data_IF_892062637159
#
_entry.id   IF_892062637159
#
_cell.length_a   1.000
_cell.length_b   1.000
_cell.length_c   1.000
_cell.angle_alpha   90.00
_cell.angle_beta   90.00
_cell.angle_gamma   90.00
#
_symmetry.space_group_name_H-M   'P 1'
#
loop_
_entity.id
_entity.type
_entity.pdbx_description
1 polymer ?
#
# COMPACT_ATOMS: atom_id res chain seq x y z
N UNK A 1 25.73 1.87 -31.40
CA UNK A 1 25.37 0.45 -31.81
C UNK A 1 25.89 -0.26 -30.56
N UNK A 2 24.88 -1.49 -30.65
CA UNK A 2 25.57 -2.35 -28.82
C UNK A 2 26.51 -3.08 -29.33
N UNK A 3 27.61 -3.54 -28.54
CA UNK A 3 28.61 -4.52 -28.95
C UNK A 3 28.61 -5.75 -28.85
N UNK A 4 28.08 -6.25 -29.74
CA UNK A 4 27.81 -7.72 -30.02
C UNK A 4 29.23 -8.63 -29.65
N UNK A 5 29.63 -8.88 -28.20
CA UNK A 5 30.43 -10.17 -28.23
C UNK A 5 30.57 -10.93 -28.97
N UNK A 6 31.71 -11.89 -29.78
CA UNK A 6 32.54 -12.35 -30.91
C UNK A 6 31.75 -13.83 -30.28
N UNK A 7 31.53 -15.05 -30.81
CA UNK A 7 31.37 -16.01 -30.08
C UNK A 7 32.49 -16.55 -30.18
N UNK A 8 32.45 -17.08 -28.39
CA UNK A 8 33.33 -18.24 -28.13
C UNK A 8 33.84 -19.43 -29.06
N UNK A 9 35.10 -19.19 -28.79
CA UNK A 9 35.55 -20.40 -30.26
C UNK A 9 36.15 -21.76 -29.13
N UNK A 10 35.61 -22.53 -29.23
CA UNK A 10 36.13 -24.10 -27.72
C UNK A 10 36.77 -24.95 -29.35
N UNK A 11 38.14 -24.95 -28.94
CA UNK A 11 39.12 -25.86 -30.04
C UNK A 11 39.32 -27.07 -29.22
N UNK A 12 38.56 -27.97 -29.75
CA UNK A 12 38.85 -29.50 -29.33
C UNK A 12 39.98 -29.89 -29.99
N UNK A 13 40.25 -31.04 -28.92
CA UNK A 13 41.52 -31.69 -29.94
C UNK A 13 40.89 -32.97 -30.58
N UNK A 14 41.57 -33.45 -32.00
CA UNK A 14 40.77 -34.58 -32.67
C UNK A 14 40.45 -35.92 -31.99
N UNK A 15 41.01 -36.09 -31.15
CA UNK A 15 40.54 -37.09 -29.92
C UNK A 15 39.78 -36.99 -28.93
N UNK A 16 39.33 -35.42 -28.76
CA UNK A 16 38.42 -35.32 -27.52
C UNK A 16 37.25 -35.22 -28.18
N UNK A 17 37.02 -35.06 -30.01
CA UNK A 17 36.02 -34.88 -31.22
C UNK A 17 35.41 -36.36 -30.94
N UNK A 18 36.70 -37.31 -31.50
CA UNK A 18 36.03 -38.18 -32.07
C UNK A 18 35.34 -39.01 -30.72
N UNK A 19 35.93 -38.99 -29.19
CA UNK A 19 35.68 -39.61 -27.71
C UNK A 19 34.15 -38.46 -27.97
N UNK A 20 33.75 -37.51 -28.20
CA UNK A 20 32.50 -36.70 -27.98
C UNK A 20 31.62 -37.29 -28.78
N UNK A 21 31.90 -37.70 -30.35
CA UNK A 21 31.04 -38.20 -31.14
C UNK A 21 31.02 -39.70 -30.91
N UNK A 22 31.45 -40.62 -30.09
CA UNK A 22 31.46 -42.14 -29.78
C UNK A 22 30.38 -41.83 -28.54
N UNK A 23 30.52 -40.66 -27.49
CA UNK A 23 29.68 -40.72 -26.20
C UNK A 23 28.15 -39.70 -26.79
N UNK A 24 28.16 -39.10 -27.71
CA UNK A 24 26.77 -38.92 -28.36
C UNK A 24 26.15 -39.89 -29.34
N UNK A 25 26.73 -40.98 -29.80
CA UNK A 25 26.30 -42.21 -30.51
C UNK A 25 25.86 -42.89 -29.55
N UNK A 26 26.29 -42.99 -27.94
CA UNK A 26 25.64 -44.14 -27.37
C UNK A 26 24.29 -43.47 -26.36
N UNK A 27 24.62 -41.97 -26.22
CA UNK A 27 23.68 -41.19 -25.78
C UNK A 27 22.38 -41.52 -26.42
N UNK A 28 22.68 -41.46 -27.75
CA UNK A 28 21.42 -41.22 -28.95
C UNK A 28 20.84 -42.85 -28.67
N UNK A 29 21.99 -43.27 -28.43
CA UNK A 29 20.83 -44.85 -28.60
C UNK A 29 20.40 -45.50 -27.19
N UNK A 30 20.74 -44.86 -25.96
CA UNK A 30 20.36 -45.28 -24.91
C UNK A 30 18.90 -43.89 -24.63
N UNK A 31 19.01 -43.07 -25.10
CA UNK A 31 17.54 -42.07 -25.22
C UNK A 31 16.64 -42.92 -25.86
N UNK A 32 17.04 -43.15 -27.39
CA UNK A 32 16.28 -43.91 -28.07
C UNK A 32 15.32 -45.35 -27.50
N UNK A 33 16.19 -45.96 -26.72
CA UNK A 33 15.80 -47.50 -25.94
C UNK A 33 14.69 -46.63 -24.95
N UNK A 34 14.90 -45.57 -24.13
CA UNK A 34 14.18 -45.11 -23.31
C UNK A 34 13.05 -45.13 -23.59
N UNK A 35 13.09 -43.91 -24.72
CA UNK A 35 11.72 -43.52 -25.47
C UNK A 35 10.58 -44.51 -25.71
N UNK A 36 11.73 -45.77 -26.28
CA UNK A 36 10.92 -46.42 -26.81
C UNK A 36 9.81 -47.62 -25.32
N UNK A 37 10.80 -47.75 -24.20
CA UNK A 37 10.26 -48.23 -23.19
C UNK A 37 9.12 -47.46 -22.18
N UNK A 38 9.33 -45.90 -22.71
CA UNK A 38 8.27 -45.41 -21.83
C UNK A 38 6.99 -45.21 -22.76
N UNK A 39 7.21 -45.56 -24.15
CA UNK A 39 6.35 -45.57 -25.00
C UNK A 39 5.39 -46.37 -25.10
N UNK A 40 5.94 -48.23 -24.11
CA UNK A 40 5.24 -49.17 -24.69
C UNK A 40 4.70 -49.80 -23.16
N UNK A 41 5.58 -49.07 -21.87
CA UNK A 41 5.06 -49.43 -20.59
C UNK A 41 4.59 -48.24 -19.89
N UNK A 42 5.46 -46.69 -20.32
CA UNK A 42 4.63 -46.03 -19.64
C UNK A 42 3.20 -45.13 -20.12
N UNK A 43 2.04 -45.12 -19.55
CA UNK A 43 1.26 -44.26 -20.02
C UNK A 43 1.69 -43.12 -20.72
N UNK A 44 1.30 -42.54 -21.60
CA UNK A 44 2.02 -41.91 -22.96
C UNK A 44 1.75 -40.15 -22.45
N UNK A 45 2.07 -39.96 -21.62
CA UNK A 45 2.00 -38.25 -21.49
C UNK A 45 3.03 -37.56 -22.45
N UNK A 46 2.88 -37.19 -23.54
CA UNK A 46 3.95 -36.41 -23.98
C UNK A 46 4.69 -34.89 -23.82
N UNK A 47 5.57 -35.41 -22.26
CA UNK A 47 5.99 -34.41 -21.54
C UNK A 47 6.94 -32.85 -22.73
N UNK A 48 6.06 -33.00 -24.02
CA UNK A 48 6.70 -31.85 -24.72
C UNK A 48 5.37 -31.89 -25.68
N UNK A 49 4.49 -31.12 -24.83
CA UNK A 49 3.61 -30.19 -25.75
C UNK A 49 4.61 -28.47 -26.49
N UNK A 50 4.43 -28.41 -27.41
CA UNK A 50 4.78 -27.39 -27.97
C UNK A 50 4.55 -26.29 -27.10
N UNK A 51 4.79 -25.74 -26.15
CA UNK A 51 4.13 -24.09 -25.36
C UNK A 51 3.45 -23.67 -26.61
N UNK A 52 2.15 -23.85 -26.59
CA UNK A 52 1.12 -22.77 -27.12
C UNK A 52 2.13 -20.94 -27.39
N UNK A 53 1.84 -20.38 -28.30
CA UNK A 53 2.44 -19.09 -28.33
C UNK A 53 2.02 -18.47 -27.01
N UNK A 54 2.24 -17.90 -26.06
CA UNK A 54 1.79 -16.92 -25.00
C UNK A 54 1.37 -15.84 -25.43
N UNK A 55 -0.18 -16.43 -25.96
CA UNK A 55 -0.56 -15.16 -26.17
C UNK A 55 -0.88 -14.29 -25.55
N UNK A 56 -0.60 -12.93 -25.43
CA UNK A 56 -1.01 -11.86 -24.04
C UNK A 56 -2.34 -12.31 -23.85
N UNK A 57 -2.53 -12.07 -22.33
CA UNK A 57 -4.10 -12.11 -22.23
C UNK A 57 -4.72 -11.15 -22.45
N UNK A 58 -5.96 -11.73 -23.25
CA UNK A 58 -6.72 -11.04 -23.51
C UNK A 58 -7.24 -9.72 -23.26
N UNK A 59 -7.98 -8.71 -23.40
CA UNK A 59 -8.31 -7.44 -22.97
C UNK A 59 -9.96 -7.44 -21.78
N UNK A 60 -10.10 -8.91 -21.80
CA UNK A 60 -11.19 -9.60 -21.32
C UNK A 60 -10.59 -9.78 -19.49
N UNK A 61 -9.56 -11.13 -20.11
CA UNK A 61 -8.57 -11.51 -18.80
C UNK A 61 -7.76 -10.47 -18.18
N UNK A 62 -7.18 -9.53 -19.23
CA UNK A 62 -6.44 -8.73 -18.24
C UNK A 62 -8.08 -7.35 -17.31
N UNK A 63 -8.93 -7.29 -17.48
CA UNK A 63 -9.96 -6.67 -16.94
C UNK A 63 -10.51 -7.36 -15.73
N UNK A 64 -10.85 -8.56 -15.93
CA UNK A 64 -11.11 -9.56 -14.65
C UNK A 64 -9.73 -9.88 -13.61
N UNK A 65 -8.23 -9.72 -14.07
CA UNK A 65 -7.54 -9.86 -13.28
C UNK A 65 -7.39 -8.34 -12.25
N UNK A 66 -7.27 -6.95 -13.56
CA UNK A 66 -7.14 -6.04 -12.80
C UNK A 66 -8.42 -6.04 -11.47
N UNK A 67 -9.70 -6.36 -11.93
CA UNK A 67 -10.96 -6.40 -11.06
C UNK A 67 -10.68 -7.22 -9.39
N UNK A 68 -10.01 -8.71 -10.00
CA UNK A 68 -9.60 -9.34 -8.55
C UNK A 68 -8.37 -9.14 -7.90
N UNK A 69 -7.72 -7.91 -8.44
CA UNK A 69 -6.62 -6.91 -7.68
C UNK A 69 -7.27 -5.90 -6.73
N UNK A 70 -8.12 -5.58 -7.54
CA UNK A 70 -9.16 -4.26 -6.61
C UNK A 70 -9.54 -5.36 -5.44
N UNK A 71 -10.15 -6.00 -5.69
CA UNK A 71 -10.90 -6.91 -4.62
C UNK A 71 -10.12 -7.63 -3.28
N UNK A 72 -8.76 -7.61 -3.78
CA UNK A 72 -8.06 -7.64 -2.71
C UNK A 72 -7.01 -7.04 -2.01
N UNK A 73 -7.18 -5.86 -2.97
CA UNK A 73 -6.69 -4.52 -2.54
C UNK A 73 -7.95 -4.31 -1.11
N UNK A 74 -8.98 -4.31 -2.10
CA UNK A 74 -10.50 -4.11 -0.58
C UNK A 74 -10.34 -4.81 0.66
N UNK A 75 -10.01 -6.21 0.40
CA UNK A 75 -9.89 -6.93 1.40
C UNK A 75 -9.12 -7.01 2.47
N UNK A 76 -7.62 -6.33 1.95
CA UNK A 76 -6.96 -6.46 2.65
C UNK A 76 -6.81 -4.59 3.67
N UNK A 77 -7.26 -3.96 2.84
CA UNK A 77 -7.66 -2.46 3.64
C UNK A 77 -8.92 -2.46 4.52
N UNK A 78 -9.96 -3.00 4.33
CA UNK A 78 -10.38 -3.62 5.15
C UNK A 78 -10.07 -4.22 6.53
N UNK A 79 -9.28 -5.43 6.18
CA UNK A 79 -8.32 -5.81 7.49
C UNK A 79 -7.78 -4.68 8.44
N UNK A 80 -6.99 -3.95 7.53
CA UNK A 80 -6.28 -3.11 8.19
C UNK A 80 -6.93 -2.02 9.19
N UNK A 81 -8.46 -1.70 8.71
CA UNK A 81 -9.19 -0.70 8.95
C UNK A 81 -9.58 -1.40 10.83
N UNK A 82 -9.80 -2.87 10.33
CA UNK A 82 -10.07 -3.54 11.55
C UNK A 82 -9.21 -4.26 12.78
N UNK A 83 -7.96 -3.28 12.14
CA UNK A 83 -6.37 -3.87 13.09
C UNK A 83 -6.63 -2.75 14.29
N UNK A 84 -6.76 -3.81 15.53
CA UNK A 84 -6.23 -2.87 16.89
C UNK A 84 -5.05 -1.93 16.42
N UNK A 85 -4.01 -1.92 16.09
CA UNK A 85 -2.75 -1.28 16.13
C UNK A 85 -2.93 0.02 15.68
N UNK A 86 -4.14 0.05 14.12
CA UNK A 86 -4.31 1.08 13.79
C UNK A 86 -5.48 2.10 14.13
N UNK A 87 -6.33 1.54 15.48
CA UNK A 87 -7.59 1.78 15.87
C UNK A 87 -7.32 3.43 16.26
N UNK A 88 -6.43 3.85 16.83
CA UNK A 88 -5.88 5.19 17.31
C UNK A 88 -5.61 6.10 16.47
N UNK A 89 -5.22 5.94 15.32
CA UNK A 89 -5.26 6.58 14.12
C UNK A 89 -6.64 6.67 13.33
N UNK A 90 -7.08 5.87 13.54
CA UNK A 90 -8.58 5.72 12.56
C UNK A 90 -9.47 6.29 13.43
N UNK A 91 -9.59 6.25 15.02
CA UNK A 91 -10.20 7.10 15.61
C UNK A 91 -9.81 8.75 15.52
N UNK A 92 -8.52 9.27 15.96
CA UNK A 92 -7.93 10.05 15.65
C UNK A 92 -8.78 11.46 13.72
N UNK A 93 -8.32 9.82 13.26
CA UNK A 93 -9.30 10.64 11.67
C UNK A 93 -10.33 9.95 11.31
N UNK A 94 -11.64 10.69 11.60
CA UNK A 94 -12.73 9.84 11.49
C UNK A 94 -13.12 9.53 9.78
N UNK A 95 -12.95 11.04 8.89
CA UNK A 95 -12.75 10.39 7.61
C UNK A 95 -12.25 9.55 7.06
N UNK A 96 -11.09 9.02 7.43
CA UNK A 96 -10.38 7.91 7.05
C UNK A 96 -10.81 6.84 7.23
N UNK A 97 -11.50 6.70 8.78
CA UNK A 97 -11.94 5.74 9.07
C UNK A 97 -13.30 5.51 8.60
N UNK A 98 -14.14 5.91 7.95
CA UNK A 98 -15.40 6.10 6.91
C UNK A 98 -15.03 5.58 5.62
N UNK A 99 -13.83 6.19 5.23
CA UNK A 99 -13.28 5.98 3.70
C UNK A 99 -13.26 4.36 3.55
N UNK A 100 -12.21 4.16 4.71
CA UNK A 100 -10.93 2.82 4.49
C UNK A 100 -12.25 1.53 4.94
N UNK A 101 -13.90 1.80 5.67
CA UNK A 101 -14.99 0.95 5.81
C UNK A 101 -16.08 1.21 4.71
N UNK A 102 -16.49 2.45 3.99
CA UNK A 102 -17.33 2.52 3.31
C UNK A 102 -16.34 2.27 1.04
N UNK A 103 -15.62 2.90 1.18
CA UNK A 103 -14.90 3.17 -0.11
C UNK A 103 -13.18 2.51 0.47
N UNK A 104 -12.77 1.41 0.36
CA UNK A 104 -11.48 1.17 0.95
C UNK A 104 -10.70 1.58 -0.05
N UNK A 105 -10.80 1.68 -1.85
CA UNK A 105 -9.93 2.01 -2.87
C UNK A 105 -9.75 3.53 -2.90
N UNK A 106 -10.57 4.37 -1.92
CA UNK A 106 -10.45 5.65 -2.61
C UNK A 106 -9.27 6.39 -1.28
N UNK A 107 -8.82 5.26 -0.64
CA UNK A 107 -7.85 5.53 0.40
C UNK A 107 -6.53 5.69 -0.57
N UNK A 108 -6.25 5.16 -1.50
CA UNK A 108 -5.23 4.54 -2.31
C UNK A 108 -4.62 5.57 -2.87
N UNK A 109 -5.24 7.06 -3.86
CA UNK A 109 -4.66 7.80 -4.10
C UNK A 109 -4.16 8.83 -3.05
N UNK A 110 -4.67 8.64 -1.89
CA UNK A 110 -4.09 9.80 -0.80
C UNK A 110 -2.84 9.47 -0.10
N UNK A 111 -2.80 7.96 0.26
CA UNK A 111 -1.88 7.32 1.34
C UNK A 111 -1.16 6.49 0.23
N UNK A 112 -1.02 5.83 -1.11
CA UNK A 112 -0.25 4.65 -1.46
C UNK A 112 -0.74 5.16 -3.06
N UNK A 113 0.09 6.29 -3.75
CA UNK A 113 -0.48 6.55 -4.96
C UNK A 113 0.11 5.70 -5.84
N UNK A 114 1.47 5.45 -5.42
CA UNK A 114 2.45 4.61 -6.47
C UNK A 114 2.47 3.10 -6.03
N UNK A 115 0.88 2.49 -5.34
CA UNK A 115 0.85 1.17 -5.65
C UNK A 115 0.66 0.40 -7.20
N UNK A 116 1.75 -0.20 -7.52
CA UNK A 116 1.31 -1.21 -8.37
C UNK A 116 0.88 -2.60 -8.56
N UNK A 117 0.28 -3.01 -7.41
CA UNK A 117 -0.47 -4.21 -7.06
C UNK A 117 -1.18 -3.73 -5.79
N UNK A 118 -2.28 -5.17 -5.54
CA UNK A 118 -2.44 -4.88 -3.97
C UNK A 118 -2.27 -4.65 -3.50
N UNK A 119 -1.05 -5.54 -3.07
CA UNK A 119 -0.16 -6.03 -1.75
C UNK A 119 0.69 -4.98 -1.63
N UNK A 120 0.95 -4.67 -2.55
CA UNK A 120 2.01 -3.10 -2.65
C UNK A 120 1.36 -2.17 -2.21
N UNK A 121 0.15 -2.03 -2.44
CA UNK A 121 -0.84 -1.16 -1.91
C UNK A 121 -1.56 -0.97 -0.39
N UNK A 122 -1.30 -2.22 -0.34
CA UNK A 122 -1.35 -2.97 1.46
C UNK A 122 -0.15 -2.20 2.06
N UNK A 123 0.62 -3.05 1.72
CA UNK A 123 2.01 -2.69 2.29
C UNK A 123 2.43 -1.16 2.60
N UNK A 124 2.07 -0.13 1.49
CA UNK A 124 2.00 1.39 1.43
C UNK A 124 1.27 2.20 2.39
N UNK A 125 -0.02 1.41 2.35
CA UNK A 125 -1.03 2.31 3.68
C UNK A 125 -0.81 1.98 4.51
N UNK A 126 -0.45 0.33 5.21
CA UNK A 126 -0.02 0.07 6.48
C UNK A 126 1.14 0.61 6.77
N UNK A 127 1.93 1.22 6.23
CA UNK A 127 3.48 2.04 6.38
C UNK A 127 2.65 3.73 7.07
N UNK A 128 2.04 4.14 5.78
CA UNK A 128 1.26 5.69 5.75
C UNK A 128 0.99 5.49 7.43
N UNK A 129 0.09 4.86 8.04
CA UNK A 129 -0.95 4.47 9.09
C UNK A 129 -0.17 4.93 10.01
N UNK A 130 1.20 3.73 10.03
CA UNK A 130 2.42 3.16 11.10
C UNK A 130 3.10 4.68 11.22
N UNK A 131 3.37 5.54 10.21
CA UNK A 131 3.82 6.49 10.42
C UNK A 131 3.35 7.81 11.32
N UNK A 132 1.97 7.82 10.79
CA UNK A 132 0.50 8.42 11.36
C UNK A 132 0.69 8.02 12.88
N UNK A 133 0.84 6.73 13.42
CA UNK A 133 0.71 6.42 14.80
C UNK A 133 1.77 7.11 15.54
N UNK A 134 2.54 6.89 15.14
CA UNK A 134 3.80 7.89 15.91
C UNK A 134 3.52 9.28 15.57
N UNK A 135 3.85 9.73 17.00
CA UNK A 135 3.21 11.40 17.37
C UNK A 135 3.88 12.15 16.04
N UNK A 136 3.00 12.37 14.96
CA UNK A 136 3.60 13.69 14.51
C UNK A 136 4.23 14.57 15.25
N UNK A 137 5.16 15.26 15.32
CA UNK A 137 5.68 16.50 15.82
C UNK A 137 4.54 17.05 14.96
N UNK A 138 4.22 18.15 15.13
CA UNK A 138 3.49 19.07 14.80
C UNK A 138 4.20 19.79 13.71
N UNK A 139 4.28 20.25 12.57
CA UNK A 139 4.95 20.91 11.52
C UNK A 139 5.26 21.95 12.52
N UNK A 140 6.18 22.73 12.66
CA UNK A 140 6.62 24.04 13.33
C UNK A 140 6.24 25.49 12.20
N UNK A 141 5.31 26.18 13.04
CA UNK A 141 4.49 27.14 11.53
C UNK A 141 5.96 27.87 10.83
N UNK A 142 5.60 27.84 10.06
CA UNK A 142 6.45 28.66 8.82
C UNK A 142 7.09 29.32 9.44
N UNK A 143 8.74 29.82 9.01
CA UNK A 143 9.88 30.50 10.22
C UNK A 143 9.40 32.05 9.56
N UNK A 144 8.44 32.86 10.24
CA UNK A 144 7.87 34.41 9.84
C UNK A 144 9.72 35.04 9.54
N UNK A 145 9.74 35.68 8.22
CA UNK A 145 11.02 36.69 8.22
C UNK A 145 11.51 37.34 8.97
N UNK A 146 12.92 37.98 8.97
CA UNK A 146 13.47 38.58 9.99
C UNK A 146 13.44 39.93 9.71
N UNK A 147 13.14 40.06 11.31
CA UNK A 147 13.02 41.58 11.67
C UNK A 147 14.38 42.28 12.38
N UNK A 148 15.44 43.31 12.35
CA UNK A 148 16.49 43.36 12.82
C UNK A 148 16.18 44.86 12.95
N UNK A 149 16.45 45.56 13.98
CA UNK A 149 15.83 45.95 14.87
C UNK A 149 16.40 47.94 14.83
N UNK A 150 15.61 48.80 15.41
CA UNK A 150 16.57 49.77 16.27
C UNK A 150 15.73 50.16 17.49
N UNK A 151 16.81 49.79 18.47
CA UNK A 151 17.11 51.05 19.40
C UNK A 151 15.98 52.04 20.51
N UNK A 152 16.12 51.27 21.96
CA UNK A 152 15.66 51.84 22.90
C UNK A 152 15.43 50.84 24.33
N UNK A 153 16.14 50.62 24.96
CA UNK A 153 15.91 50.66 26.28
C UNK A 153 14.88 50.87 26.77
N UNK A 154 13.86 50.37 27.95
CA UNK A 154 14.24 50.50 29.26
C UNK A 154 13.49 48.96 30.16
N UNK A 155 13.76 48.28 30.87
CA UNK A 155 13.35 47.19 31.83
C UNK A 155 12.56 46.11 31.52
N UNK A 156 13.02 45.30 31.67
CA UNK A 156 12.28 43.58 32.04
C UNK A 156 11.36 43.23 32.80
N UNK A 157 10.17 42.62 32.65
CA UNK A 157 9.31 42.13 33.61
C UNK A 157 9.50 42.25 35.03
N UNK A 158 7.97 42.57 35.51
CA UNK A 158 6.97 41.28 35.66
C UNK A 158 5.66 41.53 35.07
N UNK A 159 4.89 40.37 35.33
CA UNK A 159 3.38 39.74 34.64
C UNK A 159 3.16 39.95 33.17
N UNK A 160 3.56 38.69 32.39
CA UNK A 160 2.28 38.70 31.26
C UNK A 160 0.64 38.40 31.24
N UNK A 161 0.10 39.43 31.14
CA UNK A 161 -1.54 39.29 31.06
C UNK A 161 -2.11 38.16 30.23
N UNK A 162 -1.95 36.86 30.52
CA UNK A 162 -2.28 35.57 29.55
C UNK A 162 -3.13 35.74 28.35
N UNK A 163 -3.06 36.31 27.49
CA UNK A 163 -4.21 36.64 26.50
C UNK A 163 -5.16 35.19 26.15
N UNK A 164 -4.55 34.05 26.77
CA UNK A 164 -5.53 32.74 26.92
C UNK A 164 -7.17 33.05 27.48
N UNK A 165 -6.70 33.81 28.42
CA UNK A 165 -7.81 34.38 29.26
C UNK A 165 -9.12 34.95 28.81
N UNK A 166 -9.06 35.87 27.78
CA UNK A 166 -9.93 36.68 27.19
C UNK A 166 -10.74 36.37 25.97
N UNK A 167 -9.53 35.15 25.56
CA UNK A 167 -10.70 34.39 24.45
C UNK A 167 -11.66 33.65 24.82
N UNK A 168 -11.26 32.96 25.71
CA UNK A 168 -12.25 31.95 26.87
C UNK A 168 -13.52 32.56 27.45
N UNK A 169 -13.62 34.23 27.66
CA UNK A 169 -14.96 34.73 27.90
C UNK A 169 -15.98 34.94 26.54
N UNK A 170 -15.25 35.08 25.13
CA UNK A 170 -16.24 34.93 23.91
C UNK A 170 -16.44 33.57 23.55
N UNK A 171 -16.41 32.78 24.06
CA UNK A 171 -17.17 31.23 23.39
C UNK A 171 -18.51 31.68 24.00
N UNK A 172 -19.77 31.87 23.52
CA UNK A 172 -21.08 31.50 23.99
C UNK A 172 -21.11 30.26 24.39
N UNK A 173 -21.48 30.31 25.81
CA UNK A 173 -22.33 28.85 26.24
C UNK A 173 -23.16 28.01 25.72
N UNK A 174 -22.97 27.34 24.75
CA UNK A 174 -24.15 26.49 23.99
C UNK A 174 -24.39 25.61 24.75
N UNK A 175 -23.52 25.32 25.30
CA UNK A 175 -24.07 24.21 27.05
C UNK A 175 -25.11 24.57 27.62
N UNK A 176 -25.13 25.34 28.07
CA UNK A 176 -26.18 26.53 29.01
C UNK A 176 -27.48 26.55 28.16
N UNK A 177 -27.72 26.87 26.81
CA UNK A 177 -28.58 27.31 25.82
C UNK A 177 -29.35 26.01 25.13
N UNK A 178 -28.38 25.00 25.52
CA UNK A 178 -29.09 23.75 24.91
C UNK A 178 -30.19 22.91 26.17
N UNK A 179 -29.07 23.15 27.37
CA UNK A 179 -29.85 22.36 28.84
C UNK A 179 -31.42 23.26 29.10
N UNK A 180 -30.84 24.46 29.08
CA UNK A 180 -32.05 25.26 29.05
C UNK A 180 -33.44 24.84 27.96
N UNK A 181 -33.61 24.57 27.15
CA UNK A 181 -34.35 24.24 26.51
C UNK A 181 -34.98 22.67 26.19
N UNK A 182 -33.98 22.59 26.45
CA UNK A 182 -34.04 20.91 26.97
C UNK A 182 -35.01 20.91 28.30
N UNK A 183 -35.56 21.24 29.51
CA UNK A 183 -35.85 21.48 30.38
C UNK A 183 -37.11 22.28 30.52
N UNK A 184 -36.99 23.02 29.45
CA UNK A 184 -38.45 23.47 28.78
C UNK A 184 -39.20 22.97 27.87
N UNK A 185 -38.41 21.76 27.00
CA UNK A 185 -39.56 21.12 26.40
C UNK A 185 -40.24 20.23 27.51
N UNK A 186 -39.49 19.63 28.37
CA UNK A 186 -39.81 18.63 29.12
C UNK A 186 -41.10 19.32 30.67
N UNK A 187 -40.89 20.51 30.71
CA UNK A 187 -42.24 21.05 31.63
C UNK A 187 -43.23 21.08 31.10
N UNK A 188 -42.92 21.59 29.66
CA UNK A 188 -44.37 22.00 28.88
C UNK A 188 -44.92 20.46 28.45
N UNK A 189 -44.68 19.39 27.80
CA UNK A 189 -45.25 18.35 28.11
C UNK A 189 -45.60 17.41 29.23
N UNK A 190 -45.06 18.03 30.47
CA UNK A 190 -45.62 17.24 32.00
C UNK A 190 -47.00 18.36 32.59
N UNK A 191 -47.40 19.13 31.73
CA UNK A 191 -48.40 20.04 32.34
C UNK A 191 -50.09 19.95 31.31
N UNK A 192 -50.21 18.42 31.01
CA UNK A 192 -51.02 17.91 30.38
C UNK A 192 -51.91 16.76 31.25
N UNK A 193 -52.40 17.08 32.04
CA UNK A 193 -53.36 16.63 33.09
C UNK A 193 -54.42 17.15 33.14
#
# INVERSE_FOLDING_TARGET
TPAVNPPEQVTLTKEAHDQLLRDAARGSTNQRKADLYDRTQGKGSGHFKPAAPVTPPSQEEQAAQAQAEDRKAERGLLSLAADLAFREVLDADPTLRNLMTSNPLAVLPMLAPDALDAEDAIALVKEALGKRAKPATPPAPPATPPVIPPVGAINANDKPVNEAVETARKLPNTERAVAGMIGAKLRENSGKK
#
